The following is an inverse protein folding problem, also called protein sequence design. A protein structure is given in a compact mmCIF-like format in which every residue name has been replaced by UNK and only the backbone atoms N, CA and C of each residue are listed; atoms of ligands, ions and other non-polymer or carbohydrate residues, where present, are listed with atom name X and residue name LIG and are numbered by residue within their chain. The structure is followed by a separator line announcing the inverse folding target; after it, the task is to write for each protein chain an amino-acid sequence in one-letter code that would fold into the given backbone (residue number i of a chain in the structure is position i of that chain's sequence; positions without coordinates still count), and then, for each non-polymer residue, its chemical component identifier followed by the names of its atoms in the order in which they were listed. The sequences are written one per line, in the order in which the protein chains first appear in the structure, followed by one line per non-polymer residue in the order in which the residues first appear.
data_IF_641311521125
#
_entry.id   IF_641311521125
#
_cell.length_a   1.000
_cell.length_b   1.000
_cell.length_c   1.000
_cell.angle_alpha   90.00
_cell.angle_beta   90.00
_cell.angle_gamma   90.00
#
_symmetry.space_group_name_H-M   'P 1'
#
loop_
_entity.id
_entity.type
_entity.pdbx_description
1 polymer ?
#
# COMPACT_ATOMS: atom_id res chain seq x y z
N UNK A 1 14.89 27.79 -1.67
CA UNK A 1 14.03 26.87 -1.72
C UNK A 1 14.19 25.84 -0.79
N UNK A 2 13.03 26.06 0.12
CA UNK A 2 12.62 25.15 1.23
C UNK A 2 12.39 23.80 0.68
N UNK A 3 13.11 23.07 0.81
CA UNK A 3 12.70 21.38 0.18
C UNK A 3 11.23 21.01 0.83
N UNK A 4 10.75 20.24 -0.05
CA UNK A 4 9.44 20.02 0.45
C UNK A 4 9.93 18.95 1.37
N UNK A 5 8.83 18.44 2.80
CA UNK A 5 8.99 17.76 3.66
C UNK A 5 8.73 16.49 3.21
N UNK A 6 7.68 16.52 2.23
CA UNK A 6 6.95 14.95 1.64
C UNK A 6 7.81 13.96 1.32
N UNK A 7 7.99 13.12 1.94
CA UNK A 7 8.80 11.76 1.27
C UNK A 7 8.49 11.61 0.05
N UNK A 8 7.45 11.28 -0.63
CA UNK A 8 6.41 11.17 -1.99
C UNK A 8 7.41 12.22 -3.30
N UNK A 9 7.26 13.12 -2.50
CA UNK A 9 7.79 14.62 -3.25
C UNK A 9 9.26 14.22 -3.30
N UNK A 10 10.00 13.94 -2.71
CA UNK A 10 11.89 13.79 -2.37
C UNK A 10 11.96 12.84 -3.41
N UNK A 11 11.33 11.55 -3.38
CA UNK A 11 11.37 10.40 -3.87
C UNK A 11 11.17 10.67 -5.30
N UNK A 12 9.96 11.24 -5.51
CA UNK A 12 9.91 11.49 -7.47
C UNK A 12 11.10 12.92 -7.48
N UNK A 13 11.31 13.84 -6.76
CA UNK A 13 12.72 14.96 -7.05
C UNK A 13 13.67 13.80 -7.63
N UNK A 14 14.43 12.98 -6.57
CA UNK A 14 15.40 12.29 -6.68
C UNK A 14 15.28 11.14 -7.79
N UNK A 15 14.39 10.75 -8.41
CA UNK A 15 13.99 10.06 -9.35
C UNK A 15 14.56 10.86 -10.56
N UNK A 16 13.39 12.17 -10.19
CA UNK A 16 13.54 12.93 -11.72
C UNK A 16 15.25 13.87 -12.14
N UNK A 17 15.84 13.84 -11.10
CA UNK A 17 17.10 14.46 -10.95
C UNK A 17 18.34 13.52 -11.34
N UNK A 18 17.95 12.11 -11.12
CA UNK A 18 18.44 11.13 -11.49
C UNK A 18 18.94 10.50 -12.98
N UNK A 19 17.03 10.96 -13.46
CA UNK A 19 16.99 10.90 -14.51
C UNK A 19 18.01 11.85 -15.91
N UNK A 20 18.04 13.03 -15.15
CA UNK A 20 18.20 14.28 -15.52
C UNK A 20 19.84 14.15 -15.84
N UNK A 21 20.47 13.66 -14.92
CA UNK A 21 22.01 13.75 -14.86
C UNK A 21 22.38 12.28 -15.57
N UNK A 22 21.34 10.84 -15.89
CA UNK A 22 21.56 10.16 -17.05
C UNK A 22 21.54 10.52 -18.04
N UNK A 23 20.69 11.56 -18.41
CA UNK A 23 20.46 12.09 -19.66
C UNK A 23 21.82 13.12 -20.42
N UNK A 24 22.39 13.63 -19.01
CA UNK A 24 23.55 14.53 -19.19
C UNK A 24 24.70 13.67 -19.55
N UNK A 25 24.60 12.92 -18.61
CA UNK A 25 26.17 11.92 -18.74
C UNK A 25 25.92 10.67 -20.22
N UNK A 26 24.97 11.18 -20.58
CA UNK A 26 24.70 9.94 -22.13
C UNK A 26 24.52 11.40 -23.27
N UNK A 27 24.35 12.12 -22.97
CA UNK A 27 23.76 13.46 -24.13
C UNK A 27 25.10 14.29 -24.44
N UNK A 28 25.65 15.06 -23.72
CA UNK A 28 27.28 14.97 -23.18
C UNK A 28 28.31 14.67 -24.02
N UNK A 29 28.65 13.62 -23.86
CA UNK A 29 29.48 12.71 -24.83
C UNK A 29 28.88 13.02 -26.30
N UNK A 30 27.58 12.46 -26.60
CA UNK A 30 27.40 12.24 -27.96
C UNK A 30 27.14 13.41 -28.71
N UNK A 31 26.79 14.87 -28.28
CA UNK A 31 27.38 15.89 -28.66
C UNK A 31 28.83 16.63 -28.61
N UNK A 32 29.86 16.08 -27.71
CA UNK A 32 30.91 16.17 -27.99
C UNK A 32 31.75 15.58 -29.01
N UNK A 33 31.09 14.18 -29.35
CA UNK A 33 31.92 13.24 -30.42
C UNK A 33 31.07 13.70 -31.83
N UNK A 34 29.55 14.22 -31.95
CA UNK A 34 28.67 14.43 -32.94
C UNK A 34 29.94 16.15 -33.56
N UNK A 35 29.87 16.82 -32.49
CA UNK A 35 30.74 18.24 -32.85
C UNK A 35 32.20 18.23 -33.05
N UNK A 36 33.34 17.23 -32.87
CA UNK A 36 34.73 16.84 -32.80
C UNK A 36 34.03 16.32 -34.46
N UNK A 37 33.29 15.53 -34.84
CA UNK A 37 32.80 14.47 -36.07
C UNK A 37 33.09 15.98 -37.09
N UNK A 38 31.95 16.88 -37.26
CA UNK A 38 31.31 17.48 -37.75
C UNK A 38 33.27 18.75 -38.25
N UNK A 39 33.53 18.83 -36.67
CA UNK A 39 35.13 19.64 -37.12
C UNK A 39 35.58 18.80 -37.72
N UNK A 40 36.40 17.70 -37.47
CA UNK A 40 36.92 17.10 -38.49
C UNK A 40 36.57 16.86 -40.00
N UNK A 41 35.63 16.65 -40.23
CA UNK A 41 34.31 16.79 -41.92
C UNK A 41 35.02 17.92 -42.25
N UNK A 42 34.93 19.50 -41.68
CA UNK A 42 35.20 20.65 -41.74
C UNK A 42 36.41 20.86 -41.81
N UNK A 43 37.61 19.96 -41.29
CA UNK A 43 39.07 20.27 -41.24
C UNK A 43 39.50 19.79 -42.98
N UNK A 44 38.84 18.77 -43.04
CA UNK A 44 39.03 17.98 -43.75
C UNK A 44 38.69 18.05 -45.33
N UNK A 45 37.79 18.88 -45.56
CA UNK A 45 37.22 19.81 -46.80
C UNK A 45 38.32 20.87 -47.00
N UNK A 46 38.65 21.68 -45.95
CA UNK A 46 39.79 22.94 -46.12
C UNK A 46 41.02 22.21 -46.12
N UNK A 47 41.37 20.90 -45.95
CA UNK A 47 42.71 20.59 -46.33
C UNK A 47 42.57 20.02 -48.09
N UNK A 48 43.50 20.66 -48.76
CA UNK A 48 43.05 20.50 -50.54
C UNK A 48 43.71 19.84 -51.43
N UNK A 49 43.74 18.21 -51.03
CA UNK A 49 45.06 16.87 -50.88
C UNK A 49 45.33 17.36 -52.40
N UNK A 50 46.27 16.65 -52.56
CA UNK A 50 47.14 17.30 -53.67
C UNK A 50 48.06 16.02 -53.90
N UNK A 51 47.98 14.51 -53.34
CA UNK A 51 48.45 13.42 -54.24
C UNK A 51 47.25 12.41 -54.12
N UNK A 52 46.62 11.85 -54.63
CA UNK A 52 45.54 10.69 -55.16
C UNK A 52 46.06 9.18 -54.74
N UNK A 53 47.76 8.94 -55.01
CA UNK A 53 47.76 7.46 -54.95
C UNK A 53 48.01 6.88 -53.25
N UNK A 54 48.41 7.50 -52.61
CA UNK A 54 48.47 6.86 -51.09
C UNK A 54 47.43 7.21 -50.45
N UNK A 55 46.12 7.47 -51.03
CA UNK A 55 44.99 8.10 -50.25
C UNK A 55 44.02 7.27 -50.52
N UNK A 56 43.75 5.99 -50.88
CA UNK A 56 43.08 5.27 -50.73
C UNK A 56 43.14 3.87 -49.91
N UNK A 57 43.99 3.50 -49.19
CA UNK A 57 44.21 2.73 -48.26
C UNK A 57 43.76 3.73 -46.72
N UNK A 58 44.26 4.97 -46.76
CA UNK A 58 44.20 5.82 -45.63
C UNK A 58 42.47 6.16 -46.04
N UNK A 59 41.46 6.40 -46.63
CA UNK A 59 40.33 7.12 -46.52
C UNK A 59 39.74 5.37 -45.95
N UNK A 60 40.42 4.26 -46.83
CA UNK A 60 39.28 3.13 -46.41
C UNK A 60 39.47 2.50 -45.10
N UNK A 61 40.62 2.88 -44.36
CA UNK A 61 40.66 3.00 -42.66
C UNK A 61 39.97 4.24 -42.33
N UNK A 62 39.43 5.06 -42.43
CA UNK A 62 39.02 6.30 -41.92
C UNK A 62 37.54 5.89 -42.03
N UNK A 63 36.96 5.47 -43.40
CA UNK A 63 35.39 4.68 -43.61
C UNK A 63 35.38 3.35 -42.63
N UNK A 64 36.50 2.39 -41.98
CA UNK A 64 36.50 1.60 -41.27
C UNK A 64 36.12 2.15 -40.18
N UNK A 65 37.09 3.23 -39.39
CA UNK A 65 36.74 3.76 -38.42
C UNK A 65 35.35 4.82 -37.83
N UNK A 66 35.03 5.19 -39.43
CA UNK A 66 33.73 6.24 -39.15
C UNK A 66 32.51 4.80 -38.86
N UNK A 67 33.13 3.75 -40.11
CA UNK A 67 31.42 2.61 -39.38
C UNK A 67 31.68 1.72 -38.16
N UNK A 68 33.06 2.02 -37.22
CA UNK A 68 32.63 1.15 -36.06
C UNK A 68 32.30 2.33 -35.03
N UNK A 69 32.45 3.73 -34.92
CA UNK A 69 32.17 4.61 -34.29
C UNK A 69 30.34 4.94 -34.41
N UNK A 70 29.93 4.71 -35.71
CA UNK A 70 28.59 4.92 -35.72
C UNK A 70 27.72 3.74 -35.18
N UNK A 71 28.24 2.53 -34.75
CA UNK A 71 27.50 1.05 -33.83
C UNK A 71 27.52 1.75 -32.50
N UNK A 72 28.59 2.58 -32.14
CA UNK A 72 28.40 2.79 -30.56
C UNK A 72 27.44 3.66 -30.41
N UNK A 73 27.46 5.28 -30.92
CA UNK A 73 26.08 5.69 -30.56
C UNK A 73 24.28 5.32 -31.21
N UNK A 74 24.51 4.33 -32.19
CA UNK A 74 23.46 3.59 -32.11
C UNK A 74 22.51 2.45 -30.78
N UNK A 75 23.78 1.92 -30.28
CA UNK A 75 23.68 1.36 -28.88
C UNK A 75 23.17 2.07 -27.79
N UNK A 76 23.85 3.15 -27.77
CA UNK A 76 24.23 4.26 -26.50
C UNK A 76 22.47 4.85 -26.71
N UNK A 77 21.97 5.13 -27.86
CA UNK A 77 20.99 5.15 -28.17
C UNK A 77 19.79 4.36 -27.53
N UNK A 78 19.91 2.94 -28.21
CA UNK A 78 19.28 1.74 -27.65
C UNK A 78 18.72 1.81 -25.84
N UNK A 79 20.42 1.95 -25.36
CA UNK A 79 20.15 1.72 -24.04
C UNK A 79 19.39 3.03 -23.01
N UNK A 80 19.86 4.14 -23.79
CA UNK A 80 19.12 5.34 -23.54
C UNK A 80 17.62 5.06 -23.47
N UNK A 81 17.12 5.00 -24.26
CA UNK A 81 15.70 4.23 -24.58
C UNK A 81 15.24 3.45 -23.63
N UNK A 82 15.73 2.51 -23.49
CA UNK A 82 15.14 1.19 -22.31
C UNK A 82 15.37 1.63 -21.13
N UNK A 83 16.38 2.49 -21.00
CA UNK A 83 16.44 3.13 -19.34
C UNK A 83 15.08 4.25 -19.28
N UNK A 84 14.97 5.25 -20.46
CA UNK A 84 13.82 5.87 -19.91
C UNK A 84 12.50 5.11 -20.19
N UNK A 85 11.89 4.39 -21.22
CA UNK A 85 11.04 3.33 -20.57
C UNK A 85 11.01 3.12 -19.31
N UNK A 86 12.45 2.17 -18.80
CA UNK A 86 12.00 1.34 -17.97
C UNK A 86 11.79 2.21 -16.20
N UNK A 87 12.85 3.80 -16.53
CA UNK A 87 11.77 5.40 -15.68
C UNK A 87 10.59 5.13 -15.84
N UNK A 88 9.99 5.77 -17.22
CA UNK A 88 8.63 5.69 -17.23
C UNK A 88 7.46 4.45 -17.14
N UNK A 89 7.91 3.51 -17.02
CA UNK A 89 7.50 2.10 -16.12
C UNK A 89 7.51 2.08 -14.98
N UNK A 90 8.52 2.80 -14.62
CA UNK A 90 8.66 2.70 -12.69
C UNK A 90 7.80 4.03 -12.16
N UNK A 91 7.65 4.87 -13.11
CA UNK A 91 6.74 6.25 -12.59
C UNK A 91 5.27 5.71 -13.16
N UNK A 92 4.77 5.08 -13.76
CA UNK A 92 3.56 5.50 -14.09
C UNK A 92 2.83 4.11 -12.98
N UNK A 93 3.48 3.24 -12.98
CA UNK A 93 3.07 2.32 -11.36
C UNK A 93 2.26 3.08 -10.52
N UNK A 94 3.43 3.89 -10.02
CA UNK A 94 2.75 4.46 -8.51
C UNK A 94 1.55 5.39 -8.95
N UNK A 95 1.44 6.23 -10.43
CA UNK A 95 0.62 6.92 -10.19
C UNK A 95 -0.87 6.25 -10.99
N UNK A 96 -1.03 5.01 -11.36
CA UNK A 96 -1.87 4.05 -11.77
C UNK A 96 -2.56 3.53 -10.51
N UNK A 97 -2.14 3.46 -9.43
CA UNK A 97 -1.86 2.60 -7.86
C UNK A 97 -2.98 4.05 -7.02
N UNK A 98 -2.49 5.06 -7.28
CA UNK A 98 -3.17 6.15 -7.16
C UNK A 98 -3.92 6.69 -7.80
N UNK A 99 -4.61 6.46 -8.90
CA UNK A 99 -5.61 6.88 -9.67
C UNK A 99 -6.74 5.75 -9.08
N UNK A 100 -6.25 4.76 -9.00
CA UNK A 100 -7.22 3.29 -8.22
C UNK A 100 -7.69 3.53 -6.66
N UNK A 101 -6.70 3.94 -6.15
CA UNK A 101 -7.23 4.41 -4.70
C UNK A 101 -8.13 5.82 -4.58
N UNK A 102 -7.56 7.34 -5.53
CA UNK A 102 -8.30 7.89 -6.06
C UNK A 102 -9.82 7.85 -6.14
N UNK A 103 -10.24 6.77 -7.17
CA UNK A 103 -11.10 6.22 -7.47
C UNK A 103 -12.24 5.22 -6.66
N UNK A 104 -10.97 4.69 -5.76
CA UNK A 104 -12.43 3.68 -5.23
C UNK A 104 -12.33 4.94 -3.76
N UNK A 105 -11.68 5.80 -2.97
CA UNK A 105 -11.85 6.97 -2.07
C UNK A 105 -13.32 7.70 -3.03
N UNK A 106 -13.55 7.95 -3.89
CA UNK A 106 -14.36 8.86 -4.12
C UNK A 106 -15.40 7.87 -4.37
N UNK A 107 -15.75 6.51 -4.92
CA UNK A 107 -16.05 5.71 -5.19
C UNK A 107 -17.50 5.65 -3.32
N UNK A 108 -16.31 4.97 -2.70
CA UNK A 108 -16.78 5.43 -0.98
C UNK A 108 -17.80 6.49 -0.06
N UNK A 109 -17.26 7.52 -0.81
CA UNK A 109 -17.64 8.83 -0.37
C UNK A 109 -18.84 9.48 -0.72
N UNK A 110 -19.20 8.64 -2.15
CA UNK A 110 -20.44 8.98 -2.33
C UNK A 110 -22.18 8.14 -2.04
N UNK A 111 -21.51 7.41 -1.17
CA UNK A 111 -22.44 7.01 -0.30
C UNK A 111 -23.19 7.56 1.04
N UNK A 112 -22.21 7.91 1.63
CA UNK A 112 -22.75 8.91 3.27
C UNK A 112 -22.53 11.05 2.12
N UNK A 113 -22.28 11.03 1.48
CA UNK A 113 -22.35 12.13 0.74
C UNK A 113 -23.92 12.44 -0.08
N UNK A 114 -24.29 11.09 -0.14
CA UNK A 114 -25.71 10.98 -1.12
C UNK A 114 -26.70 10.96 -0.01
N UNK A 115 -26.21 10.44 1.17
CA UNK A 115 -27.32 10.13 2.34
C UNK A 115 -27.36 11.63 2.80
N UNK A 116 -26.56 12.75 3.18
CA UNK A 116 -26.72 13.92 3.59
C UNK A 116 -27.74 14.85 2.59
N UNK A 117 -27.26 14.83 1.24
CA UNK A 117 -28.12 15.28 0.25
C UNK A 117 -29.69 15.12 0.38
N UNK A 118 -30.03 14.05 0.18
CA UNK A 118 -31.58 13.45 0.93
C UNK A 118 -31.77 13.58 2.18
N UNK A 119 -30.92 13.49 3.34
CA UNK A 119 -31.78 14.32 4.52
C UNK A 119 -32.00 15.23 4.28
N UNK A 120 -31.32 16.70 3.74
CA UNK A 120 -31.24 17.66 3.37
C UNK A 120 -32.73 18.08 2.60
N UNK A 121 -32.69 17.54 1.18
CA UNK A 121 -34.07 17.43 0.71
C UNK A 121 -35.24 16.64 1.55
N UNK A 122 -35.27 15.96 2.20
CA UNK A 122 -36.30 15.62 2.70
C UNK A 122 -36.77 16.18 3.99
N UNK A 123 -35.80 16.80 4.31
CA UNK A 123 -36.25 18.08 5.29
C UNK A 123 -36.85 19.35 5.13
N UNK A 124 -35.88 20.08 3.84
CA UNK A 124 -36.85 20.90 3.45
C UNK A 124 -38.32 20.78 2.14
N UNK A 125 -38.34 19.48 1.93
CA UNK A 125 -39.49 19.63 1.24
C UNK A 125 -40.53 18.89 2.12
N UNK A 126 -40.29 18.50 3.97
CA UNK A 126 -41.33 18.80 4.86
C UNK A 126 -41.77 17.11 5.03
N UNK A 127 -41.22 16.05 4.19
CA UNK A 127 -41.24 14.75 4.94
C UNK A 127 -40.83 14.40 5.95
N UNK A 128 -39.43 14.75 5.99
CA UNK A 128 -38.58 14.66 7.51
C UNK A 128 -38.52 15.79 8.31
N UNK A 129 -38.84 15.39 9.76
CA UNK A 129 -38.75 16.04 10.68
C UNK A 129 -37.17 16.45 10.73
N UNK A 130 -37.12 18.23 10.52
CA UNK A 130 -35.39 18.55 10.68
C UNK A 130 -34.32 18.24 11.76
N UNK A 131 -35.15 17.88 13.07
CA UNK A 131 -34.25 17.23 13.57
C UNK A 131 -33.97 15.97 13.80
N UNK A 132 -34.73 15.04 13.55
CA UNK A 132 -34.32 13.62 12.69
C UNK A 132 -32.94 13.74 11.50
N UNK A 133 -33.38 14.54 10.52
CA UNK A 133 -32.34 15.20 9.65
C UNK A 133 -31.11 15.38 10.11
N UNK A 134 -31.12 16.46 11.06
CA UNK A 134 -29.84 16.85 11.48
C UNK A 134 -29.30 15.72 12.46
N UNK A 135 -30.07 14.65 13.10
CA UNK A 135 -29.36 13.60 13.84
C UNK A 135 -28.31 12.89 12.51
N UNK A 136 -29.57 12.57 11.38
CA UNK A 136 -29.02 11.17 10.68
C UNK A 136 -27.50 11.87 10.24
N UNK A 137 -27.76 13.59 9.54
CA UNK A 137 -26.54 14.10 8.97
C UNK A 137 -25.35 14.03 9.81
N UNK A 138 -25.27 13.87 11.10
CA UNK A 138 -23.93 13.69 12.43
C UNK A 138 -23.95 12.75 12.02
N UNK A 139 -24.29 11.60 12.34
CA UNK A 139 -24.11 10.08 12.05
C UNK A 139 -23.16 9.85 10.32
N UNK A 140 -23.47 10.42 9.53
CA UNK A 140 -23.15 10.58 8.21
C UNK A 140 -21.74 10.98 8.21
N UNK A 141 -21.85 12.17 9.15
CA UNK A 141 -20.80 12.95 9.33
C UNK A 141 -19.29 12.30 9.77
N UNK A 142 -19.53 11.81 11.37
CA UNK A 142 -18.82 11.02 12.05
C UNK A 142 -18.37 9.64 11.35
N UNK A 143 -19.31 9.30 10.41
CA UNK A 143 -18.63 7.41 9.61
C UNK A 143 -17.98 8.03 8.49
N UNK A 144 -17.78 9.40 8.32
CA UNK A 144 -17.15 9.80 6.92
C UNK A 144 -15.61 9.73 7.55
N UNK A 145 -15.50 10.78 8.77
CA UNK A 145 -14.27 11.13 9.46
C UNK A 145 -13.71 9.70 10.00
N UNK A 146 -14.50 8.89 10.22
CA UNK A 146 -13.46 7.47 10.82
C UNK A 146 -13.21 7.30 9.96
N UNK A 147 -14.04 6.74 8.53
CA UNK A 147 -13.14 6.52 7.11
C UNK A 147 -12.08 7.10 6.40
N UNK A 148 -11.52 8.35 6.87
CA UNK A 148 -10.69 9.32 6.51
C UNK A 148 -9.63 9.07 7.48
N UNK A 149 -10.04 8.90 8.47
CA UNK A 149 -9.13 8.57 10.12
C UNK A 149 -8.32 7.31 9.55
N UNK A 150 -9.16 6.22 9.56
CA UNK A 150 -8.49 4.87 8.94
C UNK A 150 -7.82 4.89 8.10
N UNK A 151 -7.88 5.58 6.69
CA UNK A 151 -7.33 5.72 5.43
C UNK A 151 -6.07 6.48 6.17
N UNK A 152 -5.80 7.40 6.23
CA UNK A 152 -4.99 8.15 7.18
C UNK A 152 -4.08 7.51 7.74
N UNK A 153 -4.36 6.54 8.89
CA UNK A 153 -3.49 5.47 9.40
C UNK A 153 -3.11 4.01 9.08
N UNK A 154 -3.92 4.00 7.91
CA UNK A 154 -3.07 2.83 6.99
C UNK A 154 -2.02 3.22 6.35
N UNK A 155 -2.02 4.69 5.25
CA UNK A 155 -0.83 5.01 5.39
C UNK A 155 0.03 5.16 5.84
N UNK A 156 0.00 6.05 7.18
CA UNK A 156 1.00 5.84 7.65
C UNK A 156 2.01 4.78 8.14
N UNK A 157 1.17 3.71 8.42
CA UNK A 157 1.68 2.00 8.94
C UNK A 157 2.28 1.68 7.99
N UNK A 158 1.53 1.87 6.55
CA UNK A 158 2.80 1.46 5.33
C UNK A 158 3.97 2.38 5.20
N UNK A 159 3.96 3.51 5.33
CA UNK A 159 5.36 4.52 5.77
C UNK A 159 6.15 4.21 6.57
N UNK A 160 5.70 3.33 7.49
CA UNK A 160 6.44 3.16 9.04
C UNK A 160 5.97 4.54 10.26
N UNK A 161 5.55 5.11 9.62
CA UNK A 161 5.23 6.31 10.53
C UNK A 161 4.55 5.99 11.62
N UNK A 162 5.06 6.34 12.75
CA UNK A 162 4.01 6.14 13.88
C UNK A 162 4.28 7.66 14.64
N UNK A 163 2.97 7.87 15.35
CA UNK A 163 3.71 9.60 16.23
C UNK A 163 3.75 9.10 17.26
N UNK A 164 3.42 8.22 17.97
CA UNK A 164 3.19 7.79 19.99
C UNK A 164 4.20 7.10 20.47
N UNK A 165 5.05 7.17 21.20
CA UNK A 165 6.36 5.92 21.28
C UNK A 165 5.65 4.60 21.85
N UNK A 166 6.25 3.35 21.28
CA UNK A 166 5.81 2.45 21.72
C UNK A 166 5.95 2.30 23.40
N UNK A 167 5.01 1.02 24.58
CA UNK A 167 5.17 1.05 25.50
C UNK A 167 4.75 -0.46 26.01
N UNK A 168 4.76 -0.54 26.85
CA UNK A 168 4.52 -2.20 27.38
C UNK A 168 2.95 -2.46 27.52
N UNK A 169 2.71 -3.43 26.50
CA UNK A 169 1.31 -3.94 26.30
C UNK A 169 0.87 -5.35 26.96
N UNK A 170 0.27 -5.55 27.99
CA UNK A 170 -0.39 -6.62 27.95
C UNK A 170 -1.39 -7.09 26.83
N UNK A 171 -0.91 -8.02 26.03
CA UNK A 171 -1.58 -8.19 25.22
C UNK A 171 -2.78 -9.26 25.44
N UNK A 172 -2.89 -10.22 26.71
CA UNK A 172 -3.79 -10.74 26.71
C UNK A 172 -5.21 -10.34 27.62
N UNK A 173 -4.83 -9.21 28.73
CA UNK A 173 -5.24 -7.96 29.14
C UNK A 173 -6.60 -7.66 27.69
N UNK A 174 -5.51 -7.07 26.38
CA UNK A 174 -6.38 -6.54 25.32
C UNK A 174 -7.26 -7.32 24.94
N UNK A 175 -7.12 -8.09 24.78
CA UNK A 175 -7.32 -9.75 23.90
C UNK A 175 -8.78 -9.76 24.99
N UNK A 176 -8.88 -10.37 26.37
CA UNK A 176 -10.10 -10.46 26.90
C UNK A 176 -10.81 -9.25 27.22
N UNK A 177 -10.24 -8.06 27.45
CA UNK A 177 -11.43 -7.22 27.68
C UNK A 177 -11.63 -6.50 26.27
N UNK A 178 -11.45 -6.94 25.06
CA UNK A 178 -12.23 -6.68 23.89
C UNK A 178 -13.36 -8.08 23.57
N UNK A 179 -12.90 -9.28 23.91
CA UNK A 179 -13.89 -10.28 23.74
C UNK A 179 -15.05 -9.85 24.75
N UNK A 180 -14.74 -9.68 26.28
CA UNK A 180 -15.66 -8.98 27.12
C UNK A 180 -16.46 -8.03 26.24
N UNK A 181 -15.92 -7.22 25.64
CA UNK A 181 -16.93 -5.74 24.54
C UNK A 181 -17.99 -6.68 23.85
N UNK A 182 -17.32 -7.57 23.19
CA UNK A 182 -18.11 -8.08 22.30
C UNK A 182 -19.20 -9.03 22.47
N UNK A 183 -18.61 -9.32 23.66
CA UNK A 183 -19.87 -10.82 24.44
C UNK A 183 -21.38 -10.57 23.91
N UNK A 184 -22.14 -9.48 24.65
CA UNK A 184 -23.02 -9.43 24.26
C UNK A 184 -23.79 -9.40 23.08
N UNK A 185 -23.00 -8.50 22.14
CA UNK A 185 -22.95 -8.25 20.18
C UNK A 185 -23.24 -10.08 20.05
N UNK A 186 -22.55 -10.89 20.29
CA UNK A 186 -22.17 -12.13 20.44
C UNK A 186 -23.42 -12.90 20.45
N UNK A 187 -23.72 -12.78 21.30
CA UNK A 187 -25.23 -13.51 22.14
C UNK A 187 -26.35 -13.07 21.98
N UNK A 188 -26.17 -11.85 21.31
CA UNK A 188 -27.65 -11.58 20.93
C UNK A 188 -27.87 -11.86 19.40
N UNK A 189 -27.01 -12.10 19.22
CA UNK A 189 -27.04 -13.48 17.40
C UNK A 189 -27.39 -14.93 18.11
N UNK A 190 -26.90 -15.13 19.46
CA UNK A 190 -26.73 -16.48 20.00
C UNK A 190 -25.45 -17.16 19.28
N UNK A 191 -24.12 -16.21 19.17
CA UNK A 191 -23.03 -16.96 18.69
C UNK A 191 -22.36 -17.05 19.71
N UNK A 192 -21.50 -17.85 20.06
CA UNK A 192 -20.89 -18.32 21.43
C UNK A 192 -19.32 -17.86 21.47
N UNK A 193 -19.11 -16.51 22.02
CA UNK A 193 -17.52 -16.23 22.05
C UNK A 193 -17.05 -16.61 23.15
N UNK A 194 -15.66 -17.05 22.47
CA UNK A 194 -14.61 -17.20 23.53
C UNK A 194 -13.42 -17.28 23.47
N UNK A 195 -12.26 -17.01 24.55
CA UNK A 195 -11.21 -16.46 24.82
C UNK A 195 -10.44 -17.61 25.13
N UNK A 196 -9.33 -17.73 24.54
CA UNK A 196 -8.53 -18.50 24.85
C UNK A 196 -6.69 -17.77 25.06
N UNK A 197 -6.73 -17.27 26.01
CA UNK A 197 -5.68 -16.89 26.37
C UNK A 197 -4.47 -17.07 27.51
N UNK A 198 -3.35 -17.33 27.70
CA UNK A 198 -2.46 -17.62 28.40
C UNK A 198 -2.74 -17.42 30.19
N UNK A 199 -2.75 -18.07 30.87
CA UNK A 199 -3.24 -17.18 32.75
C UNK A 199 -1.51 -15.99 32.72
N UNK A 200 0.08 -16.55 32.26
CA UNK A 200 1.08 -15.88 32.07
C UNK A 200 0.40 -14.52 31.23
N UNK A 201 0.63 -13.42 31.90
CA UNK A 201 0.68 -12.20 30.58
C UNK A 201 1.41 -12.38 29.87
N UNK A 202 1.23 -11.70 28.21
CA UNK A 202 1.89 -11.88 27.03
C UNK A 202 1.91 -10.48 26.85
N UNK A 203 3.33 -9.69 27.80
CA UNK A 203 3.66 -8.57 27.80
C UNK A 203 4.39 -8.12 26.28
N UNK A 204 4.10 -7.39 25.60
CA UNK A 204 4.46 -6.74 24.06
C UNK A 204 5.52 -5.41 24.10
N UNK A 205 6.48 -4.81 23.37
CA UNK A 205 6.76 -3.65 23.24
C UNK A 205 6.01 -3.04 22.05
N UNK A 206 4.92 -2.50 22.54
CA UNK A 206 3.92 -2.18 21.45
C UNK A 206 3.25 -0.93 21.34
N UNK A 207 2.60 -0.10 20.47
CA UNK A 207 1.17 0.91 20.67
C UNK A 207 0.14 0.30 20.89
N UNK A 208 -0.08 0.65 22.11
CA UNK A 208 -1.71 0.01 22.74
C UNK A 208 -2.80 0.23 21.72
N UNK A 209 -3.39 1.35 21.17
CA UNK A 209 -4.38 2.10 20.29
C UNK A 209 -4.42 0.85 19.19
N UNK A 210 -3.25 0.57 18.20
CA UNK A 210 -2.99 -0.03 17.63
C UNK A 210 -2.99 -1.89 17.26
N UNK A 211 -3.04 -1.64 18.78
CA UNK A 211 -3.49 -3.26 18.69
C UNK A 211 -4.59 -3.36 19.34
N UNK A 212 -5.40 -2.91 19.76
CA UNK A 212 -6.78 -2.54 19.84
C UNK A 212 -7.60 -2.67 19.17
N UNK A 213 -7.12 -1.51 17.94
CA UNK A 213 -8.18 -1.61 17.14
C UNK A 213 -7.66 -2.62 15.47
N UNK A 214 -6.67 -3.33 15.86
CA UNK A 214 -6.37 -4.60 15.35
C UNK A 214 -7.41 -5.76 15.82
N UNK A 215 -6.66 -5.93 17.15
CA UNK A 215 -7.60 -6.99 17.52
C UNK A 215 -9.19 -6.38 17.63
N UNK A 216 -9.53 -5.71 17.73
CA UNK A 216 -11.43 -4.72 17.27
C UNK A 216 -11.51 -5.72 15.87
N UNK A 217 -10.83 -4.80 15.20
CA UNK A 217 -11.33 -5.45 14.07
C UNK A 217 -11.63 -6.94 13.46
N UNK A 218 -10.48 -7.19 13.84
CA UNK A 218 -10.35 -8.69 13.65
C UNK A 218 -12.19 -9.34 13.92
N UNK A 219 -11.98 -9.32 15.60
CA UNK A 219 -13.53 -9.96 16.23
C UNK A 219 -14.42 -9.53 15.67
N UNK A 220 -14.90 -8.16 15.26
CA UNK A 220 -15.83 -7.51 14.98
C UNK A 220 -16.33 -8.09 13.73
N UNK A 221 -15.12 -8.57 12.86
CA UNK A 221 -15.68 -8.89 11.32
C UNK A 221 -15.83 -10.69 11.87
N UNK A 222 -15.41 -11.20 12.73
CA UNK A 222 -16.06 -12.67 13.01
C UNK A 222 -17.36 -12.35 13.50
N UNK A 223 -17.89 -11.36 14.53
CA UNK A 223 -19.06 -11.29 14.94
C UNK A 223 -20.21 -10.62 13.86
N UNK A 224 -19.97 -9.78 12.79
CA UNK A 224 -20.71 -9.70 11.77
C UNK A 224 -20.71 -10.49 10.33
N UNK A 225 -19.89 -11.59 10.49
CA UNK A 225 -20.35 -12.54 9.40
C UNK A 225 -20.38 -14.07 10.01
N UNK A 226 -20.56 -14.14 11.26
CA UNK A 226 -21.18 -15.67 11.79
C UNK A 226 -22.56 -15.11 12.84
N UNK A 227 -23.40 -16.12 11.62
CA UNK A 227 -25.10 -16.19 12.36
C UNK A 227 -25.68 -16.83 13.27
N UNK A 228 -24.53 -17.89 13.43
CA UNK A 228 -25.25 -19.02 14.44
C UNK A 228 -23.56 -19.73 14.31
N UNK A 229 -23.53 -19.98 15.82
CA UNK A 229 -22.46 -21.11 15.82
C UNK A 229 -21.20 -20.64 17.32
N UNK A 230 -19.66 -20.25 17.05
CA UNK A 230 -19.19 -19.90 17.70
C UNK A 230 -17.78 -18.86 17.04
N UNK A 231 -17.54 -18.04 17.85
CA UNK A 231 -15.88 -17.74 17.43
C UNK A 231 -14.97 -17.65 18.46
N UNK A 232 -14.01 -17.98 18.24
CA UNK A 232 -13.07 -18.19 19.40
C UNK A 232 -11.79 -16.95 18.90
N UNK A 233 -11.17 -16.50 19.86
CA UNK A 233 -10.31 -15.85 19.81
C UNK A 233 -9.17 -16.34 20.90
N UNK A 234 -7.57 -16.94 19.96
CA UNK A 234 -6.36 -17.55 20.76
C UNK A 234 -5.23 -16.56 20.92
N UNK A 235 -4.27 -16.74 22.12
CA UNK A 235 -3.04 -16.05 21.64
C UNK A 235 -2.10 -17.33 22.37
N UNK A 236 -1.13 -17.01 21.72
CA UNK A 236 -0.01 -18.34 21.48
C UNK A 236 1.19 -17.40 21.89
N UNK A 237 2.19 -17.99 22.81
CA UNK A 237 3.85 -17.46 22.61
C UNK A 237 4.50 -18.69 21.21
N UNK A 238 4.97 -17.98 20.31
CA UNK A 238 5.75 -18.79 19.04
C UNK A 238 6.97 -18.16 19.65
N UNK A 239 8.08 -19.62 19.33
CA UNK A 239 9.63 -19.37 19.55
C UNK A 239 9.83 -19.22 17.75
N UNK A 240 11.39 -18.46 17.73
CA UNK A 240 11.59 -17.51 18.91
C UNK A 240 11.27 -15.90 19.22
N UNK A 241 10.66 -15.79 19.89
CA UNK A 241 10.06 -13.95 20.46
C UNK A 241 8.90 -13.58 19.46
N UNK A 242 7.69 -14.65 19.42
CA UNK A 242 6.54 -14.02 18.49
C UNK A 242 5.84 -15.01 18.82
N UNK A 243 4.34 -14.25 18.96
CA UNK A 243 3.26 -14.36 19.45
C UNK A 243 2.53 -14.55 18.02
N UNK A 244 1.70 -15.50 18.28
CA UNK A 244 0.59 -15.88 16.97
C UNK A 244 -1.07 -15.74 18.09
N UNK A 245 -1.72 -14.62 17.25
CA UNK A 245 -3.02 -14.40 17.36
C UNK A 245 -4.07 -15.49 16.28
N UNK A 246 -4.83 -15.53 16.79
CA UNK A 246 -6.04 -16.34 15.85
C UNK A 246 -7.34 -15.89 16.35
N UNK A 247 -7.92 -15.74 15.82
CA UNK A 247 -9.23 -14.97 15.66
C UNK A 247 -10.01 -16.25 14.31
N UNK A 248 -10.72 -17.11 14.98
CA UNK A 248 -11.16 -18.24 14.06
C UNK A 248 -13.50 -18.09 14.48
N UNK A 249 -14.07 -18.14 13.37
CA UNK A 249 -15.57 -18.12 13.30
C UNK A 249 -15.63 -19.18 12.16
N UNK A 250 -17.15 -19.66 12.81
CA UNK A 250 -17.79 -20.80 12.01
C UNK A 250 -18.89 -20.32 11.46
N UNK A 251 -18.96 -19.34 10.42
CA UNK A 251 -19.51 -18.43 9.83
C UNK A 251 -19.49 -18.45 8.38
N UNK A 252 -20.37 -17.40 7.40
CA UNK A 252 -20.26 -17.74 6.13
C UNK A 252 -18.98 -18.28 5.32
N UNK A 253 -18.06 -18.40 6.07
CA UNK A 253 -16.73 -18.21 5.18
C UNK A 253 -16.33 -17.60 3.85
N UNK A 254 -15.21 -17.93 3.22
CA UNK A 254 -14.52 -16.80 2.19
C UNK A 254 -14.23 -17.95 0.95
N UNK A 255 -14.62 -18.20 0.13
CA UNK A 255 -14.44 -18.33 -1.58
C UNK A 255 -12.66 -18.18 -1.83
N UNK A 256 -12.28 -19.09 -2.01
CA UNK A 256 -10.66 -19.21 -2.23
C UNK A 256 -10.21 -17.77 -3.83
N UNK A 257 -11.07 -17.32 -4.47
CA UNK A 257 -10.78 -16.38 -5.27
C UNK A 257 -10.97 -14.83 -4.28
N UNK A 258 -12.31 -14.66 -3.82
CA UNK A 258 -12.09 -13.82 -2.67
C UNK A 258 -10.96 -13.54 -1.36
N UNK A 259 -10.22 -14.57 -1.08
CA UNK A 259 -9.13 -14.53 0.40
C UNK A 259 -7.88 -13.99 -0.79
N UNK A 260 -7.62 -13.60 -1.75
CA UNK A 260 -6.70 -12.88 -2.40
C UNK A 260 -6.62 -11.44 -2.66
N UNK A 261 -8.00 -11.09 -2.15
CA UNK A 261 -8.26 -9.78 -2.08
C UNK A 261 -8.92 -8.83 -1.03
N UNK A 262 -9.28 -9.85 0.52
CA UNK A 262 -9.72 -9.28 1.60
C UNK A 262 -8.39 -8.86 2.60
N UNK A 263 -7.68 -8.54 1.96
CA UNK A 263 -6.56 -7.45 3.09
C UNK A 263 -6.55 -6.48 1.92
N UNK A 264 -6.84 -6.59 0.59
CA UNK A 264 -6.92 -4.90 0.10
C UNK A 264 -7.98 -4.02 0.33
N UNK A 265 -7.72 -3.02 -0.05
CA UNK A 265 -8.49 -1.41 0.88
C UNK A 265 -10.26 -1.58 0.18
N UNK A 266 -10.75 -1.33 1.05
CA UNK A 266 -12.19 -1.04 0.15
C UNK A 266 -13.36 -2.54 -0.35
N UNK A 267 -12.00 -3.87 -0.29
CA UNK A 267 -12.46 -4.55 -0.84
C UNK A 267 -13.44 -5.46 0.35
N UNK A 268 -14.86 -5.94 -0.51
CA UNK A 268 -15.70 -6.36 0.17
C UNK A 268 -16.13 -7.72 -0.96
N UNK A 269 -16.27 -9.23 -0.18
CA UNK A 269 -16.20 -10.41 -1.31
C UNK A 269 -17.48 -10.07 -1.49
N UNK A 270 -18.46 -9.47 -1.37
CA UNK A 270 -20.05 -9.94 -1.42
C UNK A 270 -20.49 -8.26 -1.75
N UNK A 271 -20.66 -7.31 -2.58
CA UNK A 271 -21.11 -5.99 -2.62
C UNK A 271 -22.92 -5.91 -2.65
N UNK A 272 -23.59 -7.05 -2.32
CA UNK A 272 -24.83 -6.44 -2.47
C UNK A 272 -25.12 -7.16 -1.16
N UNK A 273 -24.28 -7.40 0.09
CA UNK A 273 -24.55 -7.66 1.54
C UNK A 273 -25.11 -6.60 2.31
N UNK A 274 -26.39 -6.65 2.66
CA UNK A 274 -27.09 -5.75 3.76
C UNK A 274 -26.03 -5.76 4.78
N UNK A 275 -24.98 -5.66 5.16
CA UNK A 275 -24.20 -6.55 6.49
C UNK A 275 -23.09 -4.51 6.49
N UNK A 276 -23.29 -3.94 7.38
CA UNK A 276 -22.93 -2.51 7.37
C UNK A 276 -21.24 -2.90 7.70
N UNK A 277 -20.35 -2.19 6.70
CA UNK A 277 -18.87 -2.01 6.87
C UNK A 277 -18.43 -1.70 5.52
N UNK A 278 -17.14 -0.68 5.74
CA UNK A 278 -16.62 -0.22 4.82
C UNK A 278 -15.10 -0.85 3.80
N UNK A 279 -15.42 -1.97 4.25
CA UNK A 279 -14.01 -3.38 3.95
C UNK A 279 -12.31 -2.66 4.21
N UNK A 280 -12.41 -1.73 5.03
CA UNK A 280 -10.84 -1.25 5.67
C UNK A 280 -10.47 -2.29 6.86
N UNK A 281 -11.31 -2.80 7.48
CA UNK A 281 -11.11 -3.48 8.61
C UNK A 281 -9.65 -4.43 8.86
N UNK A 282 -10.15 -5.24 8.01
CA UNK A 282 -8.90 -6.69 7.18
C UNK A 282 -7.45 -5.70 6.27
N UNK A 283 -7.72 -4.60 5.94
CA UNK A 283 -6.64 -3.66 5.19
C UNK A 283 -5.68 -3.03 6.23
N UNK A 284 -6.61 -2.92 7.29
CA UNK A 284 -6.03 -2.09 8.33
C UNK A 284 -5.15 -2.60 9.38
N UNK A 285 -5.49 -4.21 10.04
CA UNK A 285 -5.14 -5.43 10.18
C UNK A 285 -3.70 -5.80 9.47
N UNK A 286 -3.73 -5.71 8.06
CA UNK A 286 -2.43 -5.96 7.12
C UNK A 286 -1.36 -5.06 7.67
N UNK A 287 -1.98 -3.84 7.52
CA UNK A 287 -1.51 -2.45 7.55
C UNK A 287 -0.29 -2.37 8.88
N UNK A 288 -0.66 -2.94 9.80
CA UNK A 288 -0.19 -2.81 10.82
C UNK A 288 0.46 -4.16 11.37
N UNK A 289 0.30 -5.19 11.09
CA UNK A 289 1.32 -6.70 11.19
C UNK A 289 2.72 -6.10 10.12
N UNK A 290 2.32 -5.61 9.01
CA UNK A 290 3.17 -5.14 8.12
C UNK A 290 4.25 -3.95 8.56
N UNK A 291 4.26 -3.03 9.03
CA UNK A 291 4.09 -2.19 10.30
C UNK A 291 5.57 -2.74 11.20
N UNK A 292 5.00 -3.85 11.93
CA UNK A 292 5.87 -4.70 12.90
C UNK A 292 6.39 -5.78 12.37
N UNK A 293 6.64 -5.94 11.13
CA UNK A 293 7.08 -6.71 10.13
C UNK A 293 6.97 -8.54 10.83
N UNK A 294 5.47 -8.49 10.80
CA UNK A 294 4.84 -9.27 10.67
C UNK A 294 4.11 -10.21 9.39
N UNK A 295 3.33 -11.14 10.11
CA UNK A 295 3.09 -12.58 8.70
C UNK A 295 1.32 -12.49 9.48
N UNK A 296 0.54 -12.04 8.23
CA UNK A 296 -1.31 -12.23 8.38
C UNK A 296 -1.64 -13.46 7.34
N UNK A 297 -2.30 -14.66 7.92
CA UNK A 297 -2.71 -15.92 7.04
C UNK A 297 -4.10 -15.77 7.18
N UNK A 298 -5.16 -16.06 5.82
CA UNK A 298 -6.57 -16.15 6.14
C UNK A 298 -6.97 -17.65 5.85
N UNK A 299 -7.47 -18.35 6.82
CA UNK A 299 -7.97 -20.01 6.14
C UNK A 299 -9.42 -19.58 6.41
N UNK A 300 -9.66 -19.98 5.31
CA UNK A 300 -11.32 -20.20 4.74
C UNK A 300 -12.16 -21.09 4.02
N UNK A 301 -13.06 -22.03 4.28
CA UNK A 301 -14.09 -22.37 3.34
C UNK A 301 -15.15 -21.80 3.16
N UNK A 302 -15.48 -21.46 2.25
CA UNK A 302 -17.55 -21.66 1.79
C UNK A 302 -18.10 -22.40 2.78
N UNK A 303 -19.04 -21.67 3.95
CA UNK A 303 -19.93 -22.09 4.97
C UNK A 303 -18.98 -23.41 5.99
N UNK A 304 -17.73 -22.59 6.21
CA UNK A 304 -17.34 -23.78 6.82
C UNK A 304 -16.60 -22.46 8.09
N UNK A 305 -16.71 -20.83 7.82
CA UNK A 305 -16.06 -19.77 8.70
C UNK A 305 -14.86 -19.72 7.85
N UNK A 306 -14.30 -18.82 8.94
CA UNK A 306 -12.84 -18.63 8.51
C UNK A 306 -11.99 -18.09 9.90
N UNK A 307 -10.75 -18.51 9.36
CA UNK A 307 -9.94 -18.25 10.70
C UNK A 307 -8.45 -17.71 10.42
N UNK A 308 -8.05 -15.94 10.70
CA UNK A 308 -7.17 -15.24 10.43
C UNK A 308 -6.63 -15.59 11.69
N UNK A 309 -5.03 -15.99 11.39
CA UNK A 309 -4.17 -15.85 12.32
C UNK A 309 -3.03 -15.01 11.82
N UNK A 310 -2.46 -14.22 13.03
CA UNK A 310 -1.76 -12.50 13.02
C UNK A 310 -0.48 -13.00 13.89
N UNK A 311 0.84 -13.17 13.10
CA UNK A 311 2.08 -13.26 13.95
C UNK A 311 2.82 -12.29 13.49
N UNK A 312 3.25 -11.60 15.21
CA UNK A 312 3.64 -10.37 15.62
C UNK A 312 5.29 -10.94 16.47
N UNK A 313 6.20 -9.90 16.39
CA UNK A 313 7.00 -10.10 17.26
C UNK A 313 6.55 -9.84 18.67
N UNK A 314 7.70 -9.97 19.54
CA UNK A 314 7.13 -9.49 20.87
C UNK A 314 7.53 -8.18 20.98
N UNK A 315 8.81 -7.69 20.03
CA UNK A 315 9.17 -5.77 20.46
C UNK A 315 9.03 -5.73 18.88
N UNK A 316 7.77 -4.79 18.55
CA UNK A 316 6.89 -4.40 17.51
C UNK A 316 7.49 -2.77 17.37
N UNK A 317 8.51 -2.41 17.83
CA UNK A 317 8.82 -1.38 17.57
C UNK A 317 9.61 -0.82 15.84
N UNK A 318 8.32 -0.22 15.41
CA UNK A 318 9.07 0.15 13.82
C UNK A 318 9.87 0.57 13.63
N UNK A 319 11.24 -0.91 13.09
CA UNK A 319 12.56 -0.62 12.98
C UNK A 319 12.95 0.40 11.55
N UNK A 320 13.06 1.21 11.54
CA UNK A 320 13.05 2.26 10.84
C UNK A 320 14.30 1.98 10.06
N UNK A 321 13.76 1.41 8.90
CA UNK A 321 14.88 0.94 8.06
C UNK A 321 15.17 2.20 6.74
N UNK A 322 16.16 2.97 7.47
CA UNK A 322 16.62 3.88 6.40
C UNK A 322 17.34 3.61 5.20
N UNK A 323 17.00 2.78 4.68
CA UNK A 323 17.57 1.91 3.36
C UNK A 323 16.57 1.18 2.40
N UNK A 324 15.00 1.15 2.80
CA UNK A 324 14.69 0.68 2.11
C UNK A 324 13.45 1.52 1.19
N UNK A 325 13.82 1.67 0.06
CA UNK A 325 13.32 2.32 -1.17
C UNK A 325 12.14 1.90 -1.18
N UNK A 326 11.05 2.42 -1.37
CA UNK A 326 9.49 2.43 -1.82
C UNK A 326 9.06 1.18 -2.65
N UNK A 327 10.39 0.13 -3.22
CA UNK A 327 9.32 -1.40 -3.68
C UNK A 327 8.79 -2.36 -3.11
N UNK A 328 8.34 -1.69 -1.59
CA UNK A 328 7.39 -2.01 -0.20
C UNK A 328 5.70 -1.88 -1.08
N UNK A 329 5.59 -0.87 -1.90
CA UNK A 329 4.33 -0.48 -2.63
C UNK A 329 4.07 -1.34 -4.12
N UNK A 330 5.19 -2.34 -4.50
CA UNK A 330 4.86 -3.16 -5.58
C UNK A 330 4.71 -4.28 -5.57
N UNK A 331 5.13 -4.85 -4.28
CA UNK A 331 4.94 -6.34 -3.98
C UNK A 331 3.62 -6.87 -3.70
N UNK A 332 2.76 -6.00 -4.48
CA UNK A 332 0.92 -6.61 -4.56
C UNK A 332 0.46 -7.47 -5.61
N UNK A 333 1.55 -7.83 -6.42
CA UNK A 333 1.40 -8.85 -7.61
C UNK A 333 2.15 -10.27 -7.04
N UNK A 334 2.45 -10.53 -6.21
CA UNK A 334 2.81 -11.90 -6.28
C UNK A 334 3.07 -12.66 -4.44
N UNK A 335 1.57 -12.91 -3.94
CA UNK A 335 1.06 -14.21 -3.57
C UNK A 335 0.14 -15.38 -4.12
#
# INVERSE_FOLDING_TARGET
MRYSKDPLARAIFRRVAFLGALIMLVWMPYHILYTNEKLAKEAASAYRIKDIADSKDALMQVVIEARESTQIPTALSVVTIVLLLLAAASISKPVGTLQSFLREIMHDLRGPVASFKHNVEYALAGYKEPKTALEEMQESSETLLEMFDMQSEIIRNYNGEVREPPEDVDLSDVITGLADMFESAAESKGVKLSCDVPLEPIVVRSHRQKLLRLVSNLVDNAVKYTDKGSISVSLVRKFPGRIKLTVADTGIGISKECQKHIFERFYRAERSSSRPGDGNGLAYVDSVVKLYGGVIDCKSDLGKGTAINVILPLDMTPRFSLLRPCSRLLSWRKC
#
